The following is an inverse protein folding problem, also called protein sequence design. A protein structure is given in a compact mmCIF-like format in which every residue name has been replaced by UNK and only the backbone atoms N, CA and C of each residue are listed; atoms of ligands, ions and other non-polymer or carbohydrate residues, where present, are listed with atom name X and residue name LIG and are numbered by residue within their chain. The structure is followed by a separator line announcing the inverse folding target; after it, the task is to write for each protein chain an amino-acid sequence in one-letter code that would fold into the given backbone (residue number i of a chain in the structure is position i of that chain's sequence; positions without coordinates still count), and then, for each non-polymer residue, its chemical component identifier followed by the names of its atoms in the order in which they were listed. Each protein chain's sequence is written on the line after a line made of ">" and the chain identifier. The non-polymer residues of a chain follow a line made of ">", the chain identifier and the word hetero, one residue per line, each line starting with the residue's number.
data_IF_669475378654
#
_entry.id   IF_669475378654
#
_cell.length_a   1.000
_cell.length_b   1.000
_cell.length_c   1.000
_cell.angle_alpha   90.00
_cell.angle_beta   90.00
_cell.angle_gamma   90.00
#
_symmetry.space_group_name_H-M   'P 1'
#
loop_
_entity.id
_entity.type
_entity.pdbx_description
1 polymer ?
#
# COMPACT_ATOMS: atom_id res chain seq x y z
N UNK A 1 13.57 23.57 -46.99
CA UNK A 1 12.76 22.10 -46.10
C UNK A 1 13.27 22.45 -44.82
N UNK A 2 13.17 23.40 -43.90
CA UNK A 2 14.14 24.02 -42.93
C UNK A 2 12.92 23.93 -41.64
N UNK A 3 11.82 25.12 -42.09
CA UNK A 3 10.64 25.15 -41.43
C UNK A 3 10.37 24.42 -40.49
N UNK A 4 9.42 23.68 -41.65
CA UNK A 4 8.58 22.61 -41.20
C UNK A 4 8.79 21.52 -40.44
N UNK A 5 10.84 21.67 -39.96
CA UNK A 5 10.81 20.55 -38.91
C UNK A 5 11.39 21.13 -37.68
N UNK A 6 12.03 22.81 -37.53
CA UNK A 6 11.64 23.67 -36.60
C UNK A 6 10.05 23.98 -35.90
N UNK A 7 8.85 23.83 -36.12
CA UNK A 7 7.73 23.88 -35.80
C UNK A 7 7.53 22.70 -35.29
N UNK A 8 7.76 21.44 -35.73
CA UNK A 8 7.24 19.92 -35.25
C UNK A 8 8.00 19.78 -34.12
N UNK A 9 9.70 20.61 -33.67
CA UNK A 9 10.10 20.76 -32.78
C UNK A 9 9.41 21.79 -31.27
N UNK A 10 9.00 22.58 -31.90
CA UNK A 10 8.52 23.69 -30.81
C UNK A 10 6.96 23.09 -30.29
N UNK A 11 6.08 22.25 -30.86
CA UNK A 11 5.04 21.82 -31.00
C UNK A 11 5.27 20.52 -30.25
N UNK A 12 6.71 20.33 -29.82
CA UNK A 12 6.21 18.65 -28.88
C UNK A 12 7.09 19.55 -27.33
N UNK A 13 7.88 20.65 -27.93
CA UNK A 13 7.88 21.08 -26.20
C UNK A 13 7.64 21.83 -25.23
N UNK A 14 5.76 22.36 -26.07
CA UNK A 14 4.93 22.83 -25.45
C UNK A 14 3.80 21.97 -25.01
N UNK A 15 3.98 20.57 -24.92
CA UNK A 15 2.93 19.78 -24.41
C UNK A 15 3.07 19.82 -22.91
N UNK A 16 2.31 20.18 -21.82
CA UNK A 16 2.63 20.21 -20.49
C UNK A 16 3.52 18.79 -20.14
N UNK A 17 4.27 18.93 -19.51
CA UNK A 17 5.01 17.60 -18.73
C UNK A 17 3.93 16.76 -18.11
N UNK A 18 3.93 15.95 -18.13
CA UNK A 18 3.14 14.79 -17.76
C UNK A 18 2.86 14.73 -16.10
N UNK A 19 4.01 15.75 -15.96
CA UNK A 19 3.73 15.78 -13.90
C UNK A 19 2.87 17.21 -13.47
N UNK A 20 2.77 18.23 -14.45
CA UNK A 20 1.83 19.35 -14.41
C UNK A 20 0.03 18.97 -14.66
N UNK A 21 0.19 17.80 -15.04
CA UNK A 21 -1.34 17.27 -15.51
C UNK A 21 -1.77 17.12 -14.37
N UNK A 22 -3.16 16.98 -14.24
CA UNK A 22 -4.32 17.12 -13.03
C UNK A 22 -4.40 15.43 -13.18
N UNK A 23 -4.81 14.58 -12.37
CA UNK A 23 -5.12 13.42 -12.10
C UNK A 23 -5.96 12.71 -13.07
N UNK A 24 -7.14 13.51 -13.48
CA UNK A 24 -7.73 12.85 -14.56
C UNK A 24 -7.56 12.88 -15.83
N UNK A 25 -6.68 14.23 -16.16
CA UNK A 25 -6.06 14.01 -17.50
C UNK A 25 -5.08 12.58 -18.00
N UNK A 26 -4.35 12.42 -16.63
CA UNK A 26 -3.00 11.46 -16.78
C UNK A 26 -4.07 10.04 -16.35
N UNK A 27 -4.95 9.92 -16.05
CA UNK A 27 -5.41 8.83 -15.95
C UNK A 27 -6.28 8.48 -17.49
N UNK A 28 -6.57 8.76 -17.84
CA UNK A 28 -7.23 9.18 -19.56
C UNK A 28 -6.03 9.01 -20.41
N UNK A 29 -5.35 9.62 -20.10
CA UNK A 29 -4.59 9.25 -21.44
C UNK A 29 -3.51 8.07 -20.68
N UNK A 30 -3.21 7.55 -19.61
CA UNK A 30 -2.47 6.16 -19.21
C UNK A 30 -3.59 5.14 -19.58
N UNK A 31 -4.45 5.56 -20.16
CA UNK A 31 -5.70 4.45 -20.85
C UNK A 31 -5.53 4.45 -22.04
N UNK A 32 -5.13 5.12 -22.56
CA UNK A 32 -4.53 5.61 -24.16
C UNK A 32 -3.70 4.55 -24.73
N UNK A 33 -2.60 4.18 -23.36
CA UNK A 33 -1.55 3.59 -23.55
C UNK A 33 -0.57 4.49 -23.61
N UNK A 34 -0.72 5.79 -22.96
CA UNK A 34 0.39 6.90 -22.67
C UNK A 34 1.44 6.50 -21.66
N UNK A 35 2.52 5.70 -21.89
CA UNK A 35 3.73 5.45 -20.35
C UNK A 35 4.14 6.29 -19.43
N UNK A 36 4.07 7.89 -20.01
CA UNK A 36 4.35 8.70 -19.72
C UNK A 36 3.80 9.21 -18.56
N UNK A 37 2.13 9.24 -18.81
CA UNK A 37 1.10 9.51 -17.79
C UNK A 37 1.17 9.03 -16.76
N UNK A 38 0.92 7.45 -17.05
CA UNK A 38 0.90 6.40 -16.31
C UNK A 38 2.25 6.42 -15.35
N UNK A 39 3.72 6.79 -15.60
CA UNK A 39 4.34 6.93 -14.57
C UNK A 39 4.31 7.94 -13.59
N UNK A 40 3.84 9.14 -14.37
CA UNK A 40 3.73 10.10 -13.67
C UNK A 40 2.56 9.91 -12.56
N UNK A 41 1.34 9.20 -12.98
CA UNK A 41 0.63 8.57 -11.87
C UNK A 41 0.82 7.92 -10.71
N UNK A 42 1.81 7.11 -10.93
CA UNK A 42 2.90 5.80 -10.50
C UNK A 42 3.71 6.74 -9.09
N UNK A 43 4.45 7.52 -9.75
CA UNK A 43 5.06 8.58 -8.88
C UNK A 43 4.61 9.39 -7.89
N UNK A 44 3.41 9.38 -8.03
CA UNK A 44 2.58 10.57 -7.11
C UNK A 44 2.08 9.41 -6.15
N UNK A 45 1.78 8.17 -6.17
CA UNK A 45 1.17 7.24 -5.05
C UNK A 45 2.10 6.45 -4.82
N UNK A 46 3.47 6.56 -5.40
CA UNK A 46 4.66 5.33 -5.07
C UNK A 46 4.88 4.94 -3.27
N UNK A 47 4.98 6.35 -2.76
CA UNK A 47 5.34 6.24 -1.79
C UNK A 47 4.34 6.28 -0.59
N UNK A 48 3.11 6.31 -0.93
CA UNK A 48 2.01 6.45 -0.03
C UNK A 48 1.43 4.25 -0.02
N UNK A 49 1.65 3.99 -1.41
CA UNK A 49 1.59 2.63 -1.69
C UNK A 49 2.83 1.90 -0.97
N UNK A 50 3.89 2.22 -1.18
CA UNK A 50 5.20 1.63 -1.00
C UNK A 50 5.06 1.48 1.38
N UNK A 51 4.50 2.78 1.39
CA UNK A 51 4.38 2.20 2.77
C UNK A 51 3.44 1.58 3.24
N UNK A 52 2.40 1.32 2.48
CA UNK A 52 1.27 0.05 3.07
C UNK A 52 1.73 -1.24 2.60
N UNK A 53 2.19 -1.08 1.50
CA UNK A 53 3.24 -2.71 1.30
C UNK A 53 4.03 -3.01 2.27
N UNK A 54 4.58 -1.85 2.49
CA UNK A 54 6.01 -2.45 4.20
C UNK A 54 5.37 -2.82 5.42
N UNK A 55 3.82 -2.32 5.82
CA UNK A 55 2.91 -2.29 6.97
C UNK A 55 2.44 -3.33 6.90
N UNK A 56 2.02 -3.78 5.69
CA UNK A 56 1.49 -5.26 5.64
C UNK A 56 2.58 -6.27 5.16
N UNK A 57 3.64 -6.17 4.45
CA UNK A 57 4.42 -7.51 4.33
C UNK A 57 5.17 -7.67 5.38
N UNK A 58 5.51 -6.74 6.10
CA UNK A 58 7.09 -6.20 7.25
C UNK A 58 7.94 -6.88 7.03
N UNK A 59 8.51 -7.05 5.90
CA UNK A 59 9.97 -6.56 5.19
C UNK A 59 9.65 -5.78 4.09
N UNK A 60 11.23 -4.93 3.77
CA UNK A 60 10.74 -3.94 2.87
C UNK A 60 11.24 -4.56 1.40
N UNK A 61 12.19 -5.94 1.66
CA UNK A 61 12.41 -5.76 0.18
C UNK A 61 11.11 -6.58 -0.60
N UNK A 62 10.38 -7.60 0.35
CA UNK A 62 9.05 -7.98 -0.76
C UNK A 62 8.13 -7.07 -0.77
N UNK A 63 8.05 -6.03 0.09
CA UNK A 63 7.01 -4.85 -0.22
C UNK A 63 7.43 -4.36 -1.62
N UNK A 64 8.64 -4.12 -1.99
CA UNK A 64 9.02 -4.25 -3.26
C UNK A 64 8.70 -4.43 -4.01
N UNK A 65 8.69 -5.97 -4.11
CA UNK A 65 8.31 -6.59 -5.23
C UNK A 65 6.98 -6.66 -5.01
N UNK A 66 6.39 -6.62 -4.02
CA UNK A 66 4.63 -6.39 -4.24
C UNK A 66 4.64 -5.12 -4.92
N UNK A 67 5.17 -4.06 -4.73
CA UNK A 67 5.09 -2.92 -5.53
C UNK A 67 4.93 -2.63 -6.76
N UNK A 68 6.26 -3.17 -6.99
CA UNK A 68 6.64 -3.63 -8.52
C UNK A 68 5.99 -4.86 -9.38
N UNK A 69 5.19 -5.52 -9.02
CA UNK A 69 4.78 -6.28 -9.21
C UNK A 69 2.95 -5.65 -9.73
N UNK A 70 2.70 -5.08 -8.75
CA UNK A 70 1.75 -4.09 -8.19
C UNK A 70 1.36 -3.22 -9.69
N UNK A 71 1.85 -2.63 -9.81
CA UNK A 71 2.44 -1.25 -10.72
C UNK A 71 2.37 -1.66 -11.98
N UNK A 72 3.15 -2.94 -12.71
CA UNK A 72 2.67 -3.46 -13.42
C UNK A 72 1.53 -4.58 -14.03
N UNK A 73 0.75 -5.06 -12.63
CA UNK A 73 -0.53 -5.37 -13.06
C UNK A 73 -1.79 -3.97 -13.44
N UNK A 74 -1.26 -2.97 -12.42
CA UNK A 74 -1.96 -1.56 -12.73
C UNK A 74 -2.10 -1.09 -14.20
N UNK A 75 -0.87 -1.36 -14.86
CA UNK A 75 -0.76 -1.02 -15.85
C UNK A 75 -1.27 -1.78 -17.21
N UNK A 76 -1.59 -2.66 -16.74
CA UNK A 76 -2.41 -4.09 -17.75
C UNK A 76 -3.51 -3.90 -17.65
N UNK A 77 -4.15 -3.11 -16.38
CA UNK A 77 -5.19 -3.47 -15.73
C UNK A 77 -6.36 -1.66 -16.22
N UNK A 78 -5.10 -0.77 -16.49
CA UNK A 78 -5.71 0.70 -16.19
C UNK A 78 -6.63 1.24 -17.34
N UNK A 79 -6.96 0.01 -18.46
CA UNK A 79 -7.86 0.34 -19.55
C UNK A 79 -9.54 -0.04 -18.96
N UNK A 80 -9.32 -0.75 -17.88
CA UNK A 80 -10.26 -1.16 -17.51
C UNK A 80 -10.80 -0.31 -15.97
N UNK A 81 -10.18 0.66 -15.56
CA UNK A 81 -10.68 1.55 -14.31
C UNK A 81 -11.63 2.62 -15.30
N UNK A 82 -12.69 2.12 -14.26
CA UNK A 82 -13.82 3.09 -14.39
C UNK A 82 -14.12 4.72 -14.24
N UNK A 83 -12.98 5.09 -13.22
CA UNK A 83 -13.49 5.98 -12.43
C UNK A 83 -14.48 6.21 -11.47
N UNK A 84 -15.28 4.43 -10.71
CA UNK A 84 -16.43 4.84 -10.13
C UNK A 84 -15.73 5.17 -8.44
N UNK A 85 -14.25 4.82 -8.55
CA UNK A 85 -13.58 5.06 -6.71
C UNK A 85 -12.65 6.45 -7.13
N UNK A 86 -11.71 7.02 -6.52
CA UNK A 86 -10.83 7.90 -6.71
C UNK A 86 -9.16 6.21 -7.26
N UNK A 87 -8.60 7.33 -8.20
CA UNK A 87 -7.57 6.35 -8.77
C UNK A 87 -6.39 5.71 -7.16
N UNK A 88 -6.24 6.30 -6.09
CA UNK A 88 -5.77 6.39 -5.33
C UNK A 88 -6.14 4.68 -5.08
N UNK A 89 -7.80 4.72 -3.99
CA UNK A 89 -8.11 3.96 -4.37
C UNK A 89 -8.23 2.56 -4.84
N UNK A 90 -8.30 2.20 -5.80
CA UNK A 90 -7.79 1.50 -6.85
C UNK A 90 -6.11 0.99 -6.97
N UNK A 91 -5.47 1.97 -6.81
CA UNK A 91 -4.22 1.39 -6.75
C UNK A 91 -4.12 0.79 -5.20
N UNK A 92 -4.67 1.29 -4.12
CA UNK A 92 -4.68 0.17 -2.53
C UNK A 92 -4.96 -1.18 -2.93
N UNK A 93 -6.13 -1.05 -3.82
CA UNK A 93 -6.80 -2.35 -4.03
C UNK A 93 -5.84 -3.45 -4.60
N UNK A 94 -5.25 -3.01 -5.55
CA UNK A 94 -4.24 -3.46 -6.96
C UNK A 94 -2.83 -3.82 -5.78
N UNK A 95 -2.49 -3.20 -4.93
CA UNK A 95 -1.44 -3.22 -3.58
C UNK A 95 -1.70 -4.17 -2.91
N UNK A 96 -2.75 -3.92 -2.11
CA UNK A 96 -3.44 -5.09 -1.09
C UNK A 96 -3.77 -6.55 -1.74
N UNK A 97 -4.12 -6.46 -2.70
CA UNK A 97 -4.42 -8.19 -3.26
C UNK A 97 -3.25 -8.19 -3.53
N UNK A 98 -2.07 -7.89 -4.22
CA UNK A 98 -0.88 -8.51 -4.56
C UNK A 98 0.00 -8.55 -3.67
N UNK A 99 0.08 -8.20 -2.14
CA UNK A 99 0.11 -8.65 -0.64
C UNK A 99 -0.09 -9.47 -0.31
N UNK A 100 -1.42 -9.84 -0.16
CA UNK A 100 -2.24 -10.61 0.22
C UNK A 100 -1.91 -12.05 -0.40
N UNK A 101 -1.78 -12.17 -1.84
CA UNK A 101 -1.46 -12.67 -2.48
C UNK A 101 -0.31 -13.69 -2.39
N UNK A 102 0.70 -12.81 -2.44
CA UNK A 102 2.01 -13.28 -1.65
C UNK A 102 2.12 -13.93 -0.37
N UNK A 103 1.35 -13.12 0.53
CA UNK A 103 1.51 -13.92 2.12
C UNK A 103 0.58 -15.22 1.98
N UNK A 104 -0.43 -15.11 1.06
CA UNK A 104 -0.97 -16.64 1.22
C UNK A 104 0.44 -17.52 0.46
N UNK A 105 1.07 -17.17 -0.72
CA UNK A 105 1.72 -18.38 -0.63
C UNK A 105 3.03 -18.42 0.00
N UNK A 106 3.05 -17.94 0.84
CA UNK A 106 4.22 -18.17 2.09
C UNK A 106 3.71 -19.06 3.16
N UNK A 107 2.04 -19.14 3.17
CA UNK A 107 1.73 -20.27 4.63
C UNK A 107 2.19 -21.54 3.78
N UNK A 108 2.58 -22.49 4.25
CA UNK A 108 2.73 -24.10 3.99
C UNK A 108 1.01 -24.37 3.92
N UNK A 109 0.71 -25.33 3.46
CA UNK A 109 -0.45 -25.58 3.74
C UNK A 109 -0.88 -26.12 5.18
N UNK A 110 -2.12 -25.75 5.62
CA UNK A 110 -2.50 -25.60 7.00
C UNK A 110 -2.05 -26.86 8.08
N UNK A 111 -0.94 -26.97 8.44
CA UNK A 111 -0.06 -28.08 9.53
C UNK A 111 -0.51 -27.14 10.71
N UNK A 112 -1.20 -27.52 11.94
CA UNK A 112 -1.34 -27.12 13.33
C UNK A 112 -0.36 -26.27 13.83
N UNK A 113 -0.70 -24.91 13.73
CA UNK A 113 0.24 -24.15 14.67
C UNK A 113 0.53 -24.46 15.65
N UNK A 114 1.73 -24.90 16.43
CA UNK A 114 2.83 -24.47 17.12
C UNK A 114 3.13 -23.31 17.42
N UNK A 115 2.48 -22.53 18.43
CA UNK A 115 3.18 -21.02 18.78
C UNK A 115 4.67 -20.67 18.63
N UNK A 116 5.30 -20.58 17.33
CA UNK A 116 6.50 -20.32 18.10
C UNK A 116 6.77 -18.81 18.19
N UNK A 117 7.91 -18.77 19.56
CA UNK A 117 8.12 -17.48 19.85
C UNK A 117 9.26 -17.05 18.56
N UNK A 118 8.43 -15.62 18.45
CA UNK A 118 9.20 -14.92 17.54
C UNK A 118 11.14 -14.33 18.95
N UNK A 119 12.11 -14.51 17.82
CA UNK A 119 13.17 -14.43 18.85
C UNK A 119 13.81 -13.25 19.02
N UNK A 120 14.22 -12.18 19.93
CA UNK A 120 14.33 -11.13 20.00
C UNK A 120 15.67 -10.69 19.43
N UNK A 121 15.14 -9.83 18.35
CA UNK A 121 16.19 -8.68 17.71
C UNK A 121 16.72 -7.52 18.59
N UNK A 122 17.58 -7.28 19.59
CA UNK A 122 18.21 -6.88 20.36
C UNK A 122 18.44 -4.98 19.32
N UNK A 123 17.92 -3.87 19.75
CA UNK A 123 18.60 -2.41 19.04
C UNK A 123 18.73 -1.83 19.94
N UNK A 124 20.12 -1.77 20.00
CA UNK A 124 20.39 -0.78 20.86
C UNK A 124 20.55 0.86 20.48
N UNK A 125 20.34 2.06 21.19
CA UNK A 125 21.33 2.60 21.77
C UNK A 125 20.39 4.25 22.07
N UNK A 126 19.90 4.64 23.46
CA UNK A 126 20.08 5.60 24.00
C UNK A 126 19.29 7.21 23.46
N UNK A 127 18.89 7.80 24.15
CA UNK A 127 18.80 8.05 25.62
C UNK A 127 17.12 7.65 25.76
N UNK A 128 17.21 7.61 27.42
CA UNK A 128 15.68 6.70 28.25
C UNK A 128 14.59 7.03 27.70
N UNK A 129 13.98 8.36 27.53
CA UNK A 129 12.99 8.24 26.66
C UNK A 129 12.70 8.84 25.25
N UNK A 130 13.38 8.28 24.64
CA UNK A 130 13.43 7.89 23.35
C UNK A 130 13.24 6.74 23.16
N UNK A 131 14.41 5.98 23.69
CA UNK A 131 14.50 4.58 24.08
C UNK A 131 13.46 4.06 24.15
N UNK A 132 12.13 4.14 25.01
CA UNK A 132 10.85 3.86 25.61
C UNK A 132 10.02 4.07 24.29
N UNK A 133 10.43 5.12 23.89
CA UNK A 133 9.14 5.31 22.68
C UNK A 133 9.79 4.48 21.30
N UNK A 134 10.76 4.41 21.36
CA UNK A 134 11.22 3.70 20.11
C UNK A 134 11.26 1.96 20.37
N UNK A 135 11.25 1.57 21.11
CA UNK A 135 11.00 0.28 22.10
C UNK A 135 9.10 0.15 22.18
N UNK A 136 8.44 0.73 21.84
CA UNK A 136 7.24 1.05 22.04
C UNK A 136 6.67 0.49 20.50
N UNK A 137 7.22 1.76 20.08
CA UNK A 137 6.71 1.63 18.21
C UNK A 137 7.41 0.28 17.65
N UNK A 138 8.49 -0.36 18.16
CA UNK A 138 9.13 -1.45 17.75
C UNK A 138 8.26 -2.79 17.97
N UNK A 139 7.58 -2.51 18.95
CA UNK A 139 6.70 -3.57 19.69
C UNK A 139 5.23 -3.62 19.11
N UNK A 140 4.96 -2.28 18.90
CA UNK A 140 3.50 -2.06 17.97
C UNK A 140 3.89 -2.75 16.69
N UNK A 141 4.91 -2.46 16.28
CA UNK A 141 5.07 -2.70 14.85
C UNK A 141 5.07 -4.50 14.55
N UNK A 142 6.00 -5.29 15.79
CA UNK A 142 6.20 -6.30 15.67
C UNK A 142 4.58 -7.09 15.91
N UNK A 143 3.37 -6.58 17.15
CA UNK A 143 1.89 -7.07 17.33
C UNK A 143 1.31 -6.93 16.28
N UNK A 144 1.46 -5.65 15.16
CA UNK A 144 1.09 -5.30 13.64
C UNK A 144 1.35 -6.65 12.60
N UNK A 145 2.78 -6.98 12.66
CA UNK A 145 2.92 -8.49 11.80
C UNK A 145 2.25 -9.20 12.49
N UNK A 146 2.19 -9.95 13.81
CA UNK A 146 1.30 -10.94 14.87
C UNK A 146 -0.11 -10.93 14.14
N UNK A 147 -0.71 -10.02 13.83
CA UNK A 147 -2.39 -10.01 13.16
C UNK A 147 -2.13 -11.06 12.08
N UNK A 148 -3.26 -11.53 12.02
CA UNK A 148 -4.12 -11.93 10.89
C UNK A 148 -4.07 -11.23 9.46
N UNK A 149 -3.68 -11.67 8.58
CA UNK A 149 -3.68 -10.74 7.31
C UNK A 149 -4.42 -10.06 6.77
N UNK A 150 -6.14 -10.41 7.02
CA UNK A 150 -7.16 -9.33 6.68
C UNK A 150 -7.39 -8.05 8.04
N UNK A 151 -6.88 -8.60 9.55
CA UNK A 151 -7.04 -8.24 10.35
C UNK A 151 -6.11 -6.79 10.08
N UNK A 152 -4.88 -7.43 9.72
CA UNK A 152 -3.70 -6.41 9.40
C UNK A 152 -3.99 -5.10 8.38
N UNK A 153 -4.47 -5.65 7.56
CA UNK A 153 -4.62 -5.13 6.06
C UNK A 153 -6.16 -3.96 6.69
N UNK A 154 -7.01 -4.29 7.17
CA UNK A 154 -7.52 -3.49 7.57
C UNK A 154 -8.01 -2.13 8.45
N UNK A 155 -6.77 -2.82 9.84
CA UNK A 155 -6.07 -2.05 10.71
C UNK A 155 -5.19 -0.90 9.96
N UNK A 156 -3.98 -1.28 9.05
CA UNK A 156 -3.35 -0.76 8.55
C UNK A 156 -4.01 0.67 7.65
N UNK A 157 -4.94 0.21 6.70
CA UNK A 157 -5.70 1.22 6.30
C UNK A 157 -6.74 2.25 6.65
N UNK A 158 -7.13 1.90 7.57
CA UNK A 158 -7.99 2.32 8.89
C UNK A 158 -6.84 3.69 9.61
N UNK A 159 -6.83 2.94 10.31
CA UNK A 159 -5.50 3.73 11.57
C UNK A 159 -4.18 4.51 10.90
N UNK A 160 -3.49 4.21 9.85
CA UNK A 160 -2.52 4.72 9.38
C UNK A 160 -2.51 5.14 8.03
N UNK A 161 -3.31 4.71 6.94
CA UNK A 161 -3.83 5.57 6.02
C UNK A 161 -4.79 6.05 6.05
N UNK A 162 -5.61 6.10 7.24
CA UNK A 162 -6.87 7.11 7.28
C UNK A 162 -8.01 7.03 6.68
N UNK A 163 -8.08 5.61 5.73
CA UNK A 163 -9.50 5.29 5.01
C UNK A 163 -10.62 5.02 5.69
N UNK A 164 -12.06 5.71 5.30
CA UNK A 164 -12.96 5.21 5.55
C UNK A 164 -13.56 3.58 5.24
N UNK A 165 -14.22 3.46 6.49
CA UNK A 165 -14.78 2.24 6.11
C UNK A 165 -15.27 1.59 4.42
N UNK A 166 -16.17 2.29 4.08
CA UNK A 166 -16.68 2.30 2.71
C UNK A 166 -15.55 2.32 1.77
N UNK A 167 -14.32 2.75 1.42
CA UNK A 167 -13.25 2.83 0.96
C UNK A 167 -12.20 1.14 1.10
N UNK A 168 -12.18 0.77 2.38
CA UNK A 168 -11.67 -0.08 3.12
C UNK A 168 -12.42 -1.69 2.03
N UNK A 169 -13.87 -1.33 2.96
CA UNK A 169 -14.51 -2.41 1.96
C UNK A 169 -14.52 -2.79 0.38
N UNK A 170 -14.09 -1.68 -0.50
CA UNK A 170 -13.82 -1.49 -1.64
C UNK A 170 -12.74 -2.08 -2.41
N UNK A 171 -11.46 -2.08 -1.13
CA UNK A 171 -10.20 -2.24 -1.08
C UNK A 171 -10.24 -3.44 -0.91
N UNK A 172 -10.63 -4.28 0.05
CA UNK A 172 -10.52 -5.85 0.21
C UNK A 172 -11.93 -6.62 0.01
N UNK A 173 -12.34 -5.78 -0.69
CA UNK A 173 -14.05 -6.68 -1.38
C UNK A 173 -14.97 -7.40 -0.27
N UNK A 174 -14.14 -6.24 0.85
CA UNK A 174 -15.15 -7.09 1.97
C UNK A 174 -16.61 -6.02 2.68
N UNK A 175 -17.94 -6.27 3.49
CA UNK A 175 -18.93 -5.89 3.46
C UNK A 175 -18.31 -4.50 4.58
N UNK A 176 -18.42 -3.59 4.42
CA UNK A 176 -18.35 -2.54 5.71
C UNK A 176 -18.62 -3.32 7.35
N UNK A 177 -19.44 -3.74 7.33
CA UNK A 177 -19.97 -4.98 8.82
C UNK A 177 -18.59 -5.68 8.95
N UNK A 178 -18.39 -5.96 8.05
CA UNK A 178 -16.63 -7.44 8.38
C UNK A 178 -15.77 -6.52 8.50
N UNK A 179 -15.51 -4.99 8.09
CA UNK A 179 -14.32 -4.62 8.14
C UNK A 179 -14.46 -3.88 9.47
N UNK A 180 -15.56 -3.63 10.28
CA UNK A 180 -15.87 -3.00 11.58
C UNK A 180 -15.57 -4.02 12.09
N UNK A 181 -15.96 -4.99 11.93
CA UNK A 181 -15.94 -6.53 12.86
C UNK A 181 -13.90 -6.75 12.56
N UNK A 182 -13.51 -6.61 11.98
CA UNK A 182 -11.82 -6.67 11.96
C UNK A 182 -11.46 -5.79 11.63
N UNK A 183 -11.53 -4.25 12.09
CA UNK A 183 -10.85 -3.39 12.85
C UNK A 183 -10.94 -3.76 14.61
N UNK A 184 -12.23 -3.89 14.82
CA UNK A 184 -12.43 -4.13 16.25
C UNK A 184 -11.48 -5.26 16.74
N UNK A 185 -11.49 -6.29 16.09
CA UNK A 185 -10.32 -7.58 16.59
C UNK A 185 -8.99 -6.96 16.57
N UNK A 186 -8.90 -6.52 15.53
CA UNK A 186 -7.28 -6.03 15.10
C UNK A 186 -6.66 -5.20 16.41
N UNK A 187 -7.87 -4.17 17.03
CA UNK A 187 -7.96 -3.15 17.89
C UNK A 187 -7.40 -3.85 19.06
N UNK A 188 -8.43 -4.85 19.74
CA UNK A 188 -8.32 -5.59 20.71
C UNK A 188 -7.15 -6.39 21.07
N UNK A 189 -6.96 -6.87 20.21
CA UNK A 189 -5.27 -7.80 19.94
C UNK A 189 -4.17 -6.94 20.47
N UNK A 190 -3.96 -5.90 19.65
CA UNK A 190 -3.02 -4.79 19.67
C UNK A 190 -3.09 -4.36 20.89
N UNK A 191 -4.32 -4.14 21.34
CA UNK A 191 -4.06 -2.96 22.97
C UNK A 191 -3.88 -4.02 24.38
N UNK A 192 -4.38 -5.87 24.07
CA UNK A 192 -3.79 -6.49 24.80
C UNK A 192 -1.74 -6.86 24.84
N UNK A 193 -1.53 -6.74 23.34
CA UNK A 193 0.05 -6.85 23.80
C UNK A 193 0.50 -5.60 23.95
N UNK A 194 0.08 -4.41 23.69
CA UNK A 194 0.21 -3.36 24.32
C UNK A 194 0.29 -2.86 25.89
N UNK A 195 -0.76 -3.82 26.72
CA UNK A 195 -0.44 -3.26 27.89
C UNK A 195 0.45 -3.01 28.32
N UNK A 196 1.63 -3.56 28.30
CA UNK A 196 2.96 -3.02 29.14
C UNK A 196 3.63 -1.61 29.03
N UNK A 197 2.70 -0.96 27.87
CA UNK A 197 3.21 0.17 27.31
C UNK A 197 2.55 1.08 27.81
N UNK A 198 1.60 0.88 28.41
CA UNK A 198 0.26 1.88 28.57
C UNK A 198 0.61 2.83 30.03
#
# INVERSE_FOLDING_TARGET
>A
MTASRRMRREAVDAAPRAAELDETTLVVRAQEGDVRAFEALARRHQAALYRLAVRVMGDPGEAEDALQEALLDAWRRIGGFRGDSAFSTWMYRVVTNRCLGMLRRRRPLPVERVEEAVDEAVARDSPERSAEVDAGMAALGRAVQGLRDELRVCWVLRELEGLGYVEIAQITGASEDAVRGRIHRARLQLAEVMRPWR
#
